data_IF_644378442297
#
_entry.id   IF_644378442297
#
_cell.length_a   1.000
_cell.length_b   1.000
_cell.length_c   1.000
_cell.angle_alpha   90.00
_cell.angle_beta   90.00
_cell.angle_gamma   90.00
#
_symmetry.space_group_name_H-M   'P 1'
#
loop_
_entity.id
_entity.type
_entity.pdbx_description
1 polymer ?
#
# COMPACT_ATOMS: atom_id res chain seq x y z
N UNK A 1 -15.75 0.57 -31.80
CA UNK A 1 -14.99 -0.19 -31.05
C UNK A 1 -14.89 -1.36 -31.32
N UNK A 2 -14.02 -2.11 -31.41
CA UNK A 2 -14.12 -3.52 -31.58
C UNK A 2 -14.89 -4.68 -30.68
N UNK A 3 -15.88 -5.04 -30.73
CA UNK A 3 -16.80 -5.59 -30.06
C UNK A 3 -15.82 -7.59 -29.40
N UNK A 4 -14.99 -7.70 -30.32
CA UNK A 4 -14.39 -8.91 -30.02
C UNK A 4 -13.50 -8.68 -29.43
N UNK A 5 -12.15 -7.54 -29.46
CA UNK A 5 -11.31 -7.04 -28.91
C UNK A 5 -11.67 -6.40 -27.72
N UNK A 6 -12.62 -6.13 -27.22
CA UNK A 6 -13.51 -5.45 -25.92
C UNK A 6 -13.99 -6.95 -25.61
N UNK A 7 -14.31 -7.80 -25.90
CA UNK A 7 -15.06 -8.96 -25.02
C UNK A 7 -13.49 -9.14 -23.95
N UNK A 8 -12.88 -9.37 -25.21
CA UNK A 8 -11.51 -10.61 -24.66
C UNK A 8 -11.05 -9.79 -23.50
N UNK A 9 -10.78 -8.75 -24.14
CA UNK A 9 -10.24 -7.78 -22.88
C UNK A 9 -11.13 -7.45 -21.60
N UNK A 10 -12.16 -7.32 -21.26
CA UNK A 10 -13.39 -7.64 -20.30
C UNK A 10 -13.15 -8.81 -19.86
N UNK A 11 -13.14 -9.67 -20.10
CA UNK A 11 -13.48 -11.00 -19.97
C UNK A 11 -11.80 -11.34 -19.46
N UNK A 12 -10.64 -10.96 -19.81
CA UNK A 12 -8.97 -11.32 -19.24
C UNK A 12 -9.05 -10.63 -17.66
N UNK A 13 -7.90 -11.28 -16.71
CA UNK A 13 -7.97 -11.45 -15.49
C UNK A 13 -6.42 -10.84 -15.09
N UNK A 14 -6.38 -9.58 -14.54
CA UNK A 14 -5.17 -8.94 -14.06
C UNK A 14 -4.97 -9.34 -12.27
N UNK A 15 -4.05 -9.95 -12.57
CA UNK A 15 -3.40 -10.22 -10.98
C UNK A 15 -2.34 -10.12 -10.60
N UNK A 16 -2.19 -8.74 -9.24
CA UNK A 16 -1.45 -8.07 -8.85
C UNK A 16 -0.33 -8.69 -7.58
N UNK A 17 0.87 -8.68 -8.16
CA UNK A 17 1.23 -9.66 -6.76
C UNK A 17 2.11 -8.52 -5.86
N UNK A 18 2.64 -7.46 -6.52
CA UNK A 18 3.49 -6.04 -5.81
C UNK A 18 2.72 -4.94 -6.07
N UNK A 19 2.31 -3.88 -5.28
CA UNK A 19 2.02 -2.72 -5.17
C UNK A 19 3.14 -1.63 -4.14
N UNK A 20 4.60 -1.37 -5.18
CA UNK A 20 5.36 -0.82 -4.15
C UNK A 20 5.09 0.94 -4.35
N UNK A 21 5.21 1.41 -3.24
CA UNK A 21 5.21 2.87 -3.38
C UNK A 21 6.31 3.53 -2.92
N UNK A 22 7.38 4.27 -2.97
CA UNK A 22 8.49 4.87 -2.97
C UNK A 22 8.62 6.60 -3.20
N UNK A 23 9.79 7.19 -2.48
CA UNK A 23 9.86 8.57 -2.74
C UNK A 23 8.76 9.42 -2.82
N UNK A 24 7.79 9.21 -1.31
CA UNK A 24 6.46 10.01 -1.24
C UNK A 24 7.13 11.33 -1.04
N UNK A 25 6.56 12.39 -1.69
CA UNK A 25 6.38 13.63 -1.43
C UNK A 25 4.81 14.04 -0.92
N UNK A 26 4.66 15.79 -1.26
CA UNK A 26 3.17 16.01 -0.64
C UNK A 26 2.59 15.63 -1.80
N UNK A 27 2.94 15.47 -3.02
CA UNK A 27 1.64 15.53 -4.45
C UNK A 27 2.45 14.06 -4.94
N UNK A 28 3.51 13.86 -4.85
CA UNK A 28 3.76 12.52 -6.27
C UNK A 28 4.74 11.49 -5.05
N UNK A 29 4.71 10.49 -5.88
CA UNK A 29 5.52 9.51 -5.21
C UNK A 29 5.85 8.89 -6.49
N UNK A 30 6.51 7.73 -6.53
CA UNK A 30 6.97 6.65 -7.60
C UNK A 30 6.58 5.20 -7.26
N UNK A 31 5.84 4.63 -8.26
CA UNK A 31 5.09 3.12 -8.61
C UNK A 31 5.62 2.14 -9.07
N UNK A 32 5.95 1.09 -8.22
CA UNK A 32 5.68 -0.37 -8.90
C UNK A 32 4.92 -0.74 -8.83
N UNK A 33 5.16 -1.80 -10.15
CA UNK A 33 3.51 -3.07 -9.80
C UNK A 33 4.50 -3.97 -10.54
N UNK A 34 4.53 -5.38 -9.75
CA UNK A 34 3.97 -6.61 -10.50
C UNK A 34 3.04 -7.32 -10.52
N UNK A 35 2.80 -7.72 -11.54
CA UNK A 35 1.27 -8.11 -12.20
C UNK A 35 1.36 -9.28 -13.04
N UNK A 36 0.38 -10.45 -13.22
CA UNK A 36 0.43 -11.11 -14.31
C UNK A 36 -1.11 -11.21 -14.67
N UNK A 37 -1.20 -11.07 -15.97
CA UNK A 37 -2.94 -10.96 -17.06
C UNK A 37 -2.51 -12.45 -17.80
N UNK A 38 -4.46 -12.67 -17.67
CA UNK A 38 -4.42 -14.43 -18.45
C UNK A 38 -5.55 -13.77 -18.47
N UNK A 39 -6.15 -14.67 -19.27
CA UNK A 39 -7.21 -14.70 -20.47
C UNK A 39 -7.56 -13.68 -21.43
N UNK A 40 -6.40 -13.71 -21.93
CA UNK A 40 -6.11 -12.65 -23.44
C UNK A 40 -6.14 -13.55 -24.45
N UNK A 41 -6.94 -14.42 -24.51
CA UNK A 41 -7.69 -15.20 -25.50
C UNK A 41 -6.54 -16.36 -26.36
N UNK A 42 -6.65 -17.09 -27.22
CA UNK A 42 -5.60 -18.14 -27.92
C UNK A 42 -4.85 -17.77 -28.51
N UNK A 43 -4.68 -16.49 -29.10
CA UNK A 43 -3.83 -15.82 -29.80
C UNK A 43 -3.07 -14.88 -29.18
N UNK A 44 -1.46 -14.93 -29.17
CA UNK A 44 -0.58 -13.40 -28.81
C UNK A 44 -0.93 -12.41 -29.01
N UNK A 45 -1.06 -11.27 -28.64
CA UNK A 45 -1.41 -10.00 -29.15
C UNK A 45 0.01 -9.20 -28.21
N UNK A 46 -0.32 -7.42 -29.24
CA UNK A 46 0.38 -6.81 -28.82
C UNK A 46 -0.49 -5.77 -28.65
N UNK A 47 -0.70 -5.41 -27.40
CA UNK A 47 -1.28 -3.63 -26.84
C UNK A 47 -0.04 -2.91 -26.77
N UNK A 48 -0.52 -1.74 -27.43
CA UNK A 48 0.33 -0.41 -27.43
C UNK A 48 0.39 0.47 -26.10
N UNK A 49 1.25 0.88 -25.62
CA UNK A 49 1.76 1.63 -24.63
C UNK A 49 0.30 2.51 -24.50
N UNK A 50 -0.32 2.79 -23.01
CA UNK A 50 -1.10 3.75 -23.09
C UNK A 50 -1.22 4.09 -21.90
N UNK A 51 -1.61 5.83 -21.74
CA UNK A 51 -2.10 6.38 -20.41
C UNK A 51 -3.41 5.29 -19.75
N UNK A 52 -3.50 5.55 -18.49
CA UNK A 52 -4.57 4.98 -17.98
C UNK A 52 -4.93 6.03 -16.86
N UNK A 53 -6.27 6.04 -16.30
CA UNK A 53 -6.43 6.63 -15.09
C UNK A 53 -6.64 5.79 -13.76
N UNK A 54 -5.97 6.09 -12.59
CA UNK A 54 -5.56 5.44 -11.34
C UNK A 54 -7.05 5.92 -10.71
N UNK A 55 -8.25 4.91 -10.83
CA UNK A 55 -9.09 5.17 -9.75
C UNK A 55 -9.61 4.94 -8.75
N UNK A 56 -10.44 5.65 -7.71
CA UNK A 56 -10.65 4.89 -6.44
C UNK A 56 -11.91 5.58 -5.91
N UNK A 57 -12.99 4.94 -6.00
CA UNK A 57 -14.49 5.30 -5.33
C UNK A 57 -14.81 6.46 -6.30
N UNK A 58 -14.62 5.97 -8.05
CA UNK A 58 -15.10 7.16 -8.66
C UNK A 58 -14.01 8.16 -9.26
N UNK A 59 -13.47 8.27 -8.23
CA UNK A 59 -12.50 9.60 -8.65
C UNK A 59 -11.11 8.90 -8.80
N UNK A 60 -10.77 9.84 -10.03
CA UNK A 60 -9.11 9.70 -10.79
C UNK A 60 -8.45 10.37 -9.55
N UNK A 61 -7.18 9.98 -8.95
CA UNK A 61 -6.38 10.39 -8.09
C UNK A 61 -5.32 10.22 -8.48
N UNK A 62 -4.72 10.22 -10.04
CA UNK A 62 -3.41 9.51 -10.43
C UNK A 62 -3.67 8.99 -12.37
N UNK A 63 -2.26 9.51 -12.47
CA UNK A 63 -2.12 8.53 -13.93
C UNK A 63 -1.30 7.48 -14.17
N UNK A 64 -1.25 6.65 -14.65
CA UNK A 64 -0.41 5.52 -15.02
C UNK A 64 -0.24 5.39 -16.32
N UNK A 65 1.46 5.38 -16.92
CA UNK A 65 1.79 4.63 -18.18
C UNK A 65 1.57 3.05 -18.45
N UNK A 66 0.86 2.52 -18.85
CA UNK A 66 0.93 1.32 -19.30
C UNK A 66 1.97 0.92 -20.28
N UNK A 67 2.97 -0.14 -20.35
CA UNK A 67 3.98 -0.55 -20.81
C UNK A 67 2.81 -1.02 -22.35
N UNK A 68 3.82 -1.39 -23.49
CA UNK A 68 3.60 -2.40 -24.13
C UNK A 68 3.68 -3.36 -23.53
N UNK A 69 2.10 -4.30 -23.69
CA UNK A 69 2.15 -6.14 -23.49
C UNK A 69 2.31 -6.52 -25.07
N UNK A 70 2.95 -7.59 -24.25
CA UNK A 70 2.52 -8.81 -25.42
C UNK A 70 1.98 -10.29 -24.97
N UNK A 71 1.06 -10.27 -25.10
CA UNK A 71 0.37 -11.55 -24.13
C UNK A 71 0.13 -12.60 -25.28
N UNK A 72 0.23 -13.97 -24.07
CA UNK A 72 0.38 -14.98 -24.79
C UNK A 72 -0.87 -16.33 -24.36
N UNK A 73 -0.94 -17.06 -24.60
CA UNK A 73 -1.88 -18.40 -23.91
C UNK A 73 -2.24 -18.45 -22.95
N UNK A 74 -0.89 -18.60 -22.35
CA UNK A 74 -0.31 -19.19 -21.40
C UNK A 74 -0.26 -18.16 -20.41
N UNK A 75 -0.88 -16.44 -20.49
CA UNK A 75 -0.66 -15.51 -19.47
C UNK A 75 0.97 -14.82 -19.67
N UNK A 76 0.79 -13.23 -19.08
CA UNK A 76 2.14 -12.54 -19.14
C UNK A 76 2.14 -11.83 -18.07
N UNK A 77 3.54 -12.12 -18.08
CA UNK A 77 3.90 -10.54 -16.63
C UNK A 77 3.84 -9.16 -17.31
N UNK A 78 3.22 -8.54 -16.55
CA UNK A 78 3.39 -6.92 -16.85
C UNK A 78 3.48 -6.22 -15.49
N UNK A 79 5.07 -5.36 -15.55
CA UNK A 79 5.62 -5.05 -14.64
C UNK A 79 6.36 -3.83 -14.97
N UNK A 80 6.09 -2.69 -14.34
CA UNK A 80 6.11 -1.49 -13.94
C UNK A 80 7.05 -0.83 -12.56
N UNK A 81 8.39 -0.67 -13.01
CA UNK A 81 8.99 -0.15 -12.46
C UNK A 81 9.34 1.26 -11.58
N UNK A 82 9.10 2.25 -10.72
CA UNK A 82 9.87 3.21 -10.36
C UNK A 82 9.16 4.33 -11.53
N UNK A 83 8.03 4.34 -11.55
CA UNK A 83 7.03 4.70 -12.65
C UNK A 83 6.82 6.16 -11.58
N UNK A 84 6.80 7.39 -11.95
CA UNK A 84 6.50 8.86 -11.39
C UNK A 84 4.95 9.13 -11.39
N UNK A 85 4.32 8.89 -10.31
CA UNK A 85 3.30 9.42 -10.27
C UNK A 85 2.47 10.54 -9.52
N UNK A 86 1.84 11.69 -10.37
CA UNK A 86 1.43 12.87 -9.64
C UNK A 86 0.02 12.63 -9.23
N UNK A 87 0.20 13.09 -8.33
CA UNK A 87 -1.21 12.85 -7.36
C UNK A 87 -2.01 14.15 -7.96
N UNK A 88 -2.95 13.88 -8.78
CA UNK A 88 -4.13 15.38 -9.23
C UNK A 88 -5.38 15.53 -8.19
N UNK A 89 -5.85 14.37 -7.35
CA UNK A 89 -6.57 14.33 -6.11
C UNK A 89 -6.28 14.12 -4.83
N UNK A 90 -5.61 14.62 -4.37
CA UNK A 90 -5.25 14.62 -3.18
C UNK A 90 -6.26 13.40 -1.59
N UNK A 91 -7.59 14.42 -1.88
CA UNK A 91 -8.44 13.73 -1.42
C UNK A 91 -8.96 12.14 -1.61
N UNK A 92 -9.05 11.39 -2.99
CA UNK A 92 -9.38 10.53 -3.32
C UNK A 92 -8.01 9.77 -3.53
N UNK A 93 -6.93 10.14 -3.18
CA UNK A 93 -5.55 9.45 -3.24
C UNK A 93 -5.44 9.04 -1.86
N UNK A 94 -5.84 9.77 -0.60
CA UNK A 94 -5.99 9.72 0.95
C UNK A 94 -6.77 8.71 1.26
N UNK A 95 -8.19 8.33 0.81
CA UNK A 95 -9.13 7.71 1.05
C UNK A 95 -8.87 6.14 0.19
N UNK A 96 -8.39 5.70 -0.55
CA UNK A 96 -7.26 5.10 -1.48
C UNK A 96 -6.40 4.21 -0.43
N UNK A 97 -5.46 5.33 0.36
CA UNK A 97 -4.41 4.79 1.01
C UNK A 97 -5.13 4.36 2.45
N UNK A 98 -6.11 4.94 3.12
CA UNK A 98 -6.73 4.35 3.60
C UNK A 98 -7.43 3.19 4.11
N UNK A 99 -7.83 2.88 2.97
CA UNK A 99 -8.84 1.60 2.40
C UNK A 99 -7.61 0.53 2.21
N UNK A 100 -6.63 0.66 1.82
CA UNK A 100 -5.44 -0.18 1.60
C UNK A 100 -5.08 -0.34 2.86
N UNK A 101 -5.51 0.14 4.28
CA UNK A 101 -4.98 -0.04 5.85
C UNK A 101 -5.59 -0.53 6.57
N UNK A 102 -7.03 0.09 6.36
CA UNK A 102 -8.05 -0.48 7.08
C UNK A 102 -9.21 -2.04 6.34
N UNK A 103 -9.38 -1.95 4.93
CA UNK A 103 -10.46 -2.48 4.40
C UNK A 103 -9.71 -4.14 4.00
N UNK A 104 -10.37 -5.15 4.11
CA UNK A 104 -9.67 -6.33 3.96
C UNK A 104 -9.29 -6.25 2.32
N UNK A 105 -10.61 -5.99 1.59
CA UNK A 105 -10.56 -5.65 0.25
C UNK A 105 -10.79 -4.63 -0.48
N UNK A 106 -10.43 -4.28 -1.55
CA UNK A 106 -10.90 -2.96 -1.87
C UNK A 106 -10.26 -3.01 -3.73
N UNK A 107 -10.99 -2.11 -4.46
CA UNK A 107 -11.05 -2.21 -6.30
C UNK A 107 -10.55 -0.87 -5.99
N UNK A 108 -9.44 -0.89 -6.90
CA UNK A 108 -8.26 -0.04 -7.76
C UNK A 108 -8.98 0.20 -9.13
N UNK A 109 -9.54 0.93 -9.85
CA UNK A 109 -9.98 1.11 -11.24
C UNK A 109 -8.89 1.66 -12.12
N UNK A 110 -8.70 0.83 -12.88
CA UNK A 110 -7.61 1.52 -13.90
C UNK A 110 -8.33 1.57 -14.71
N UNK A 111 -8.45 3.24 -15.81
CA UNK A 111 -9.57 2.96 -16.43
C UNK A 111 -9.00 4.79 -18.00
N UNK A 112 -10.06 4.65 -18.53
CA UNK A 112 -10.15 5.64 -19.60
C UNK A 112 -8.90 5.25 -20.76
N UNK A 113 -8.38 3.98 -20.57
CA UNK A 113 -7.23 3.75 -21.43
C UNK A 113 -7.64 3.71 -23.03
N UNK A 114 -7.11 4.92 -24.04
CA UNK A 114 -7.41 4.50 -25.25
C UNK A 114 -6.33 2.96 -25.82
N UNK A 115 -7.12 2.17 -26.07
CA UNK A 115 -6.07 1.13 -26.20
C UNK A 115 -6.34 0.92 -27.48
N UNK A 116 -5.17 0.50 -28.21
CA UNK A 116 -4.78 -0.42 -29.83
C UNK A 116 -4.20 -1.51 -29.54
N UNK A 117 -4.90 -2.75 -30.07
CA UNK A 117 -4.16 -4.12 -29.91
C UNK A 117 -4.10 -4.51 -31.60
N UNK A 118 -2.92 -5.43 -31.43
CA UNK A 118 -2.67 -5.89 -32.74
C UNK A 118 -2.38 -7.58 -32.55
N UNK A 119 -3.04 -7.91 -33.01
CA UNK A 119 -2.85 -9.72 -33.31
C UNK A 119 -2.74 -9.95 -34.74
N UNK A 120 -1.63 -11.17 -34.59
CA UNK A 120 -1.76 -11.41 -36.35
C UNK A 120 -1.09 -10.09 -37.45
N UNK A 121 -2.05 -10.19 -38.52
CA UNK A 121 -3.02 -9.23 -39.44
C UNK A 121 -3.91 -8.08 -38.93
N UNK A 122 -4.33 -8.29 -37.87
CA UNK A 122 -6.11 -7.50 -37.41
C UNK A 122 -5.34 -6.26 -36.14
N UNK A 123 -5.50 -5.17 -36.26
CA UNK A 123 -5.87 -4.46 -35.19
C UNK A 123 -7.32 -3.95 -35.05
N UNK A 124 -7.12 -3.60 -33.54
CA UNK A 124 -8.66 -3.20 -33.21
C UNK A 124 -8.10 -2.24 -31.69
N UNK A 125 -9.27 -1.68 -31.81
CA UNK A 125 -9.35 -0.50 -30.45
C UNK A 125 -10.18 -1.28 -29.93
N UNK A 126 -10.01 -0.42 -28.75
CA UNK A 126 -10.78 -0.60 -27.82
C UNK A 126 -10.05 0.44 -26.49
N UNK A 127 -11.56 0.37 -25.70
CA UNK A 127 -11.08 0.98 -24.11
C UNK A 127 -10.63 0.52 -23.31
N UNK A 128 -9.69 0.53 -22.57
CA UNK A 128 -9.15 -0.35 -21.53
C UNK A 128 -9.62 0.38 -19.77
N UNK A 129 -10.49 -0.97 -19.39
CA UNK A 129 -10.71 -0.44 -18.00
C UNK A 129 -10.93 -2.05 -17.62
N UNK A 130 -10.00 -1.50 -16.30
CA UNK A 130 -9.83 -3.20 -15.25
C UNK A 130 -9.74 -2.85 -14.13
N UNK A 131 -10.95 -3.73 -13.50
CA UNK A 131 -10.86 -3.64 -12.01
C UNK A 131 -9.83 -4.38 -11.05
N UNK A 132 -8.88 -3.77 -10.79
CA UNK A 132 -7.88 -4.80 -9.37
C UNK A 132 -8.32 -4.72 -8.68
N UNK A 133 -8.27 -5.96 -8.08
CA UNK A 133 -8.68 -6.31 -6.68
C UNK A 133 -7.73 -6.70 -5.73
N UNK A 134 -8.01 -5.83 -4.63
CA UNK A 134 -6.71 -5.83 -3.89
C UNK A 134 -6.60 -6.07 -2.93
N UNK A 135 -6.31 -7.78 -1.79
CA UNK A 135 -6.35 -7.46 -0.29
C UNK A 135 -5.48 -6.22 0.45
N UNK A 136 -6.33 -5.68 1.08
CA UNK A 136 -5.91 -4.67 2.14
C UNK A 136 -5.56 -5.17 3.20
N UNK A 137 -5.06 -4.09 3.97
CA UNK A 137 -4.00 -4.69 5.21
C UNK A 137 -4.76 -5.50 6.53
N UNK A 138 -6.28 -5.03 6.72
CA UNK A 138 -7.02 -4.81 7.59
C UNK A 138 -6.62 -4.81 9.01
N UNK A 139 -5.42 -3.65 8.98
CA UNK A 139 -5.08 -3.28 10.29
C UNK A 139 -4.10 -4.68 10.58
N UNK A 140 -2.67 -4.75 9.81
CA UNK A 140 -1.55 -5.82 10.10
C UNK A 140 -1.53 -5.77 11.34
N UNK A 141 -1.57 -7.44 11.81
CA UNK A 141 -1.16 -7.54 12.95
C UNK A 141 0.61 -7.49 13.51
N UNK A 142 0.65 -6.55 14.49
CA UNK A 142 1.70 -5.92 15.34
C UNK A 142 1.83 -6.93 16.28
N UNK A 143 2.80 -7.15 16.91
CA UNK A 143 3.85 -7.41 18.02
C UNK A 143 5.11 -6.96 18.29
N UNK A 144 5.69 -6.58 19.69
CA UNK A 144 6.86 -6.66 20.31
C UNK A 144 7.34 -7.79 20.00
N UNK A 145 8.32 -8.26 19.31
CA UNK A 145 9.50 -8.91 19.17
C UNK A 145 10.53 -8.86 20.36
N UNK A 146 11.08 -7.94 20.19
CA UNK A 146 12.00 -7.83 21.73
C UNK A 146 12.15 -6.58 22.12
N UNK A 147 12.43 -6.25 23.21
CA UNK A 147 12.73 -4.88 23.76
C UNK A 147 14.25 -4.70 24.32
N UNK A 148 14.74 -3.68 24.05
CA UNK A 148 16.11 -3.36 24.68
C UNK A 148 16.52 -1.87 25.24
N UNK A 149 17.40 -1.84 26.07
CA UNK A 149 17.60 -0.32 26.54
C UNK A 149 17.55 0.75 25.49
N UNK A 150 16.91 1.21 25.25
CA UNK A 150 16.41 2.11 24.45
C UNK A 150 16.01 1.70 22.94
N UNK A 151 15.53 0.35 22.34
CA UNK A 151 14.78 0.44 21.43
C UNK A 151 13.90 -0.65 21.62
N UNK A 152 13.03 -0.77 20.74
CA UNK A 152 12.04 -1.54 20.14
C UNK A 152 12.25 -2.07 18.94
N UNK A 153 11.76 -3.85 18.74
CA UNK A 153 11.70 -4.31 17.54
C UNK A 153 9.87 -4.74 17.32
N UNK A 154 9.55 -4.20 16.31
CA UNK A 154 8.29 -4.35 15.92
C UNK A 154 8.15 -5.39 15.03
N UNK A 155 7.61 -7.00 15.20
CA UNK A 155 6.70 -7.28 14.07
C UNK A 155 5.66 -7.46 13.77
N UNK A 156 5.60 -7.24 12.17
CA UNK A 156 4.50 -7.24 11.77
C UNK A 156 3.89 -7.96 10.18
N UNK A 157 2.83 -8.80 10.08
CA UNK A 157 2.42 -9.69 8.96
C UNK A 157 1.25 -9.04 8.39
N UNK A 158 2.23 -8.30 7.23
CA UNK A 158 1.27 -8.08 6.19
C UNK A 158 0.86 -9.03 4.99
N UNK A 159 -0.52 -8.94 5.27
CA UNK A 159 -0.96 -10.03 3.88
C UNK A 159 -1.04 -9.43 2.15
N UNK A 160 -1.64 -7.97 2.58
CA UNK A 160 -1.67 -7.23 1.26
C UNK A 160 -0.41 -7.42 0.39
N UNK A 161 -0.35 -7.19 -1.00
CA UNK A 161 0.92 -6.94 -2.10
C UNK A 161 1.68 -5.68 -1.91
N UNK A 162 1.05 -4.89 -0.63
CA UNK A 162 1.49 -3.49 -0.70
C UNK A 162 2.48 -3.53 0.20
N UNK A 163 3.55 -2.01 -0.39
CA UNK A 163 4.51 -1.98 -0.01
C UNK A 163 4.93 -0.40 0.05
N UNK A 164 5.10 0.13 1.44
CA UNK A 164 5.85 1.65 1.38
C UNK A 164 6.86 1.86 2.01
N UNK A 165 7.24 2.97 1.96
CA UNK A 165 8.24 3.55 2.65
C UNK A 165 7.96 4.81 3.00
N UNK A 166 7.61 4.50 4.82
CA UNK A 166 7.16 5.90 5.14
C UNK A 166 8.57 7.04 5.64
N UNK A 167 9.95 6.40 5.42
CA UNK A 167 11.05 6.98 6.04
C UNK A 167 11.26 6.68 7.79
N UNK A 168 11.43 7.92 8.22
CA UNK A 168 11.88 7.59 10.01
C UNK A 168 10.37 8.42 10.36
N UNK A 169 9.40 7.06 11.24
CA UNK A 169 8.42 7.03 11.31
C UNK A 169 8.50 7.11 12.91
N UNK A 170 7.14 8.37 13.36
CA UNK A 170 6.79 8.65 14.56
C UNK A 170 5.74 7.42 15.03
N UNK A 171 5.68 6.61 16.21
CA UNK A 171 4.55 6.19 16.35
C UNK A 171 4.51 6.49 18.49
N UNK A 172 3.42 6.15 19.17
CA UNK A 172 2.85 6.27 20.52
C UNK A 172 2.58 4.65 20.97
N UNK A 173 2.96 4.32 21.66
CA UNK A 173 2.40 3.19 22.30
C UNK A 173 1.69 3.91 23.44
N UNK A 174 -0.36 3.88 23.18
CA UNK A 174 -1.13 4.35 24.34
C UNK A 174 -1.86 3.29 24.95
N UNK A 175 -2.15 4.04 26.31
CA UNK A 175 -3.20 3.19 27.24
C UNK A 175 -4.72 3.93 27.37
N UNK A 176 -5.42 3.68 26.63
CA UNK A 176 -6.17 4.75 26.45
C UNK A 176 -6.08 5.97 25.88
N UNK A 177 -6.35 7.21 26.60
CA UNK A 177 -5.72 8.36 26.11
C UNK A 177 -4.07 8.83 26.91
N UNK A 178 -3.67 7.49 27.50
CA UNK A 178 -2.08 7.82 28.12
C UNK A 178 -1.20 7.29 27.23
N UNK A 179 -0.23 8.19 26.55
CA UNK A 179 0.83 7.75 26.14
C UNK A 179 2.24 7.28 27.18
N UNK A 180 1.96 5.80 27.03
CA UNK A 180 3.05 4.74 27.55
C UNK A 180 4.61 5.40 27.06
N UNK A 181 4.98 5.45 25.67
CA UNK A 181 6.00 5.59 24.62
C UNK A 181 5.74 6.18 23.59
N UNK A 182 7.08 6.89 23.42
CA UNK A 182 7.31 7.78 22.44
C UNK A 182 8.02 6.90 21.08
N UNK A 183 7.59 6.30 20.29
CA UNK A 183 8.93 5.14 19.03
C UNK A 183 9.38 6.28 18.22
N UNK A 184 10.31 6.04 17.19
CA UNK A 184 10.99 7.05 16.59
C UNK A 184 12.14 5.74 16.07
N UNK A 185 11.74 5.75 14.46
CA UNK A 185 12.84 4.94 13.29
C UNK A 185 12.37 4.78 12.37
N UNK A 186 13.25 3.89 11.10
CA UNK A 186 12.66 3.94 10.05
C UNK A 186 11.22 2.97 10.07
N UNK A 187 10.65 3.23 9.02
CA UNK A 187 9.65 1.88 8.29
C UNK A 187 9.03 2.00 6.99
N UNK A 188 9.56 0.42 7.06
CA UNK A 188 8.79 0.42 5.16
C UNK A 188 7.81 -0.92 5.53
N UNK A 189 6.56 -0.66 5.20
CA UNK A 189 5.39 -1.39 5.28
C UNK A 189 6.84 -2.51 4.00
N UNK A 190 6.81 -3.71 4.15
CA UNK A 190 6.92 -4.87 3.12
C UNK A 190 5.48 -5.90 2.99
N UNK A 191 5.69 -6.45 1.95
CA UNK A 191 4.58 -7.61 2.13
C UNK A 191 4.96 -8.97 2.61
N UNK A 192 4.27 -9.43 3.18
CA UNK A 192 4.48 -10.66 4.29
C UNK A 192 4.77 -10.58 5.56
N UNK A 193 5.57 -11.35 6.21
CA UNK A 193 6.42 -11.06 7.63
C UNK A 193 7.52 -10.19 7.31
N UNK A 194 7.47 -9.21 8.18
CA UNK A 194 8.82 -7.48 8.30
C UNK A 194 8.69 -7.52 9.64
N UNK A 195 9.78 -7.33 9.59
CA UNK A 195 10.25 -6.09 11.25
C UNK A 195 10.77 -5.00 11.28
N UNK A 196 10.64 -3.98 11.98
CA UNK A 196 11.34 -2.66 12.45
C UNK A 196 12.07 -2.34 13.88
N UNK A 197 12.86 -1.59 13.65
CA UNK A 197 13.35 -1.36 14.52
C UNK A 197 13.17 0.27 15.18
N UNK A 198 12.67 0.16 15.94
CA UNK A 198 12.08 2.01 16.72
C UNK A 198 13.30 2.12 18.07
N UNK A 199 13.59 3.50 18.43
CA UNK A 199 14.13 4.09 19.47
C UNK A 199 12.65 4.58 20.31
N UNK A 200 12.85 3.74 21.48
CA UNK A 200 12.04 4.25 22.34
C UNK A 200 12.36 5.34 23.40
N UNK A 201 11.49 6.70 23.58
CA UNK A 201 11.72 7.92 24.55
C UNK A 201 10.31 7.52 25.25
N UNK A 202 10.30 7.88 26.67
CA UNK A 202 9.99 7.30 27.81
C UNK A 202 9.23 9.08 28.04
N UNK A 203 7.87 9.47 27.79
CA UNK A 203 8.24 10.98 28.91
C UNK A 203 7.99 10.83 30.24
N UNK A 204 8.60 11.90 30.73
CA UNK A 204 8.90 12.14 32.33
C UNK A 204 7.94 11.94 33.70
N UNK A 205 6.43 11.45 33.21
CA UNK A 205 5.81 11.04 33.96
C UNK A 205 5.75 9.60 34.95
N UNK A 206 6.20 9.46 36.01
CA UNK A 206 4.96 8.23 36.91
C UNK A 206 3.43 8.79 36.44
N UNK A 207 2.60 8.26 35.36
CA UNK A 207 1.67 8.27 35.33
C UNK A 207 1.30 6.98 36.48
N UNK A 208 0.52 6.99 37.69
CA UNK A 208 0.35 5.98 38.01
C UNK A 208 -0.16 5.17 37.72
N UNK A 209 0.39 3.72 37.01
CA UNK A 209 0.67 2.87 36.12
C UNK A 209 -0.10 1.86 37.02
N UNK A 210 -1.25 2.15 37.80
CA UNK A 210 -2.18 0.97 37.36
C UNK A 210 -2.11 -0.15 36.13
N UNK A 211 -1.81 -1.44 36.81
CA UNK A 211 -1.43 -1.98 35.03
C UNK A 211 -2.31 -1.78 34.21
N UNK A 212 -1.49 -2.00 32.88
CA UNK A 212 -2.35 -1.26 31.68
C UNK A 212 -3.68 -1.81 31.68
N UNK A 213 -4.79 -0.94 31.54
CA UNK A 213 -6.27 -1.28 31.23
C UNK A 213 -6.71 -2.28 30.25
N UNK A 214 -5.52 -2.92 29.63
CA UNK A 214 -5.62 -4.16 28.37
C UNK A 214 -5.69 -3.91 27.25
N UNK A 215 -6.11 -2.56 27.24
CA UNK A 215 -6.32 -1.83 25.72
C UNK A 215 -4.96 -0.67 24.77
N UNK A 216 -4.30 -1.42 25.02
CA UNK A 216 -2.73 -0.96 24.47
C UNK A 216 -2.96 -0.81 22.79
N UNK A 217 -2.73 0.06 22.36
CA UNK A 217 -2.54 0.34 20.98
C UNK A 217 -1.08 0.89 20.69
N UNK A 218 -0.64 0.41 19.45
CA UNK A 218 0.63 1.06 18.70
C UNK A 218 -0.42 1.96 18.18
N UNK A 219 0.02 3.28 17.75
CA UNK A 219 -0.52 4.56 16.90
C UNK A 219 0.62 5.26 16.51
N UNK A 220 0.49 5.04 15.39
CA UNK A 220 1.21 6.01 14.10
C UNK A 220 0.69 7.79 14.13
N UNK A 221 1.50 8.74 14.53
CA UNK A 221 1.45 9.86 15.08
C UNK A 221 2.19 11.02 13.72
N UNK A 222 3.29 10.08 12.70
CA UNK A 222 3.58 10.87 11.58
C UNK A 222 5.07 10.23 11.21
N UNK A 223 5.26 11.19 10.31
CA UNK A 223 7.07 10.76 10.31
C UNK A 223 7.70 12.69 10.20
N UNK A 224 9.03 11.88 10.01
CA UNK A 224 9.99 13.22 10.36
C UNK A 224 9.81 14.45 9.58
N UNK A 225 10.11 13.94 8.07
CA UNK A 225 9.74 14.28 7.33
C UNK A 225 8.11 14.76 6.84
N UNK A 226 7.61 15.80 7.42
CA UNK A 226 6.33 15.88 7.62
C UNK A 226 5.77 16.96 5.95
N UNK A 227 6.26 16.74 5.14
CA UNK A 227 5.94 17.51 3.72
C UNK A 227 5.39 16.25 3.00
N UNK A 228 5.57 14.93 3.23
CA UNK A 228 5.21 14.21 2.61
C UNK A 228 3.83 13.94 3.04
N UNK A 229 3.11 12.99 1.82
CA UNK A 229 1.32 12.50 2.72
C UNK A 229 1.63 11.60 3.22
N UNK A 230 3.11 10.73 2.95
CA UNK A 230 3.08 9.67 4.21
C UNK A 230 2.65 9.94 5.46
N UNK A 231 3.01 11.29 6.12
CA UNK A 231 2.99 11.89 7.65
C UNK A 231 0.94 12.14 7.95
N UNK A 232 0.60 11.97 6.62
CA UNK A 232 -0.84 11.73 7.10
C UNK A 232 -1.36 10.47 7.06
N UNK A 233 -0.85 9.54 6.29
CA UNK A 233 -1.50 8.57 6.01
C UNK A 233 -0.70 6.96 7.22
N UNK A 234 0.62 7.82 8.23
CA UNK A 234 0.99 6.87 8.60
C UNK A 234 -0.41 7.07 9.80
N UNK A 235 -0.92 7.96 10.30
CA UNK A 235 -1.67 8.21 11.24
C UNK A 235 -3.14 7.09 11.42
N UNK A 236 -3.78 6.88 10.00
CA UNK A 236 -4.36 5.31 9.57
C UNK A 236 -3.88 4.19 10.77
N UNK A 237 -2.75 3.75 10.91
CA UNK A 237 -2.37 2.53 11.64
C UNK A 237 -2.73 2.72 13.44
N UNK A 238 -3.31 2.05 13.44
CA UNK A 238 -4.03 2.20 15.03
C UNK A 238 -4.33 0.44 15.06
N UNK A 239 -3.32 -0.19 15.75
CA UNK A 239 -3.40 -1.97 15.88
C UNK A 239 -3.15 -2.21 17.56
N UNK A 240 -3.87 -3.08 17.80
CA UNK A 240 -3.74 -3.63 19.03
C UNK A 240 -2.27 -4.10 19.30
N UNK A 241 -2.11 -3.61 20.40
CA UNK A 241 -0.43 -4.23 20.93
C UNK A 241 -0.64 -5.03 22.07
N UNK A 242 0.15 -5.84 22.67
CA UNK A 242 0.26 -6.81 23.89
C UNK A 242 1.79 -6.46 24.02
N UNK A 243 1.62 -5.58 25.02
CA UNK A 243 3.66 -5.31 26.49
C UNK A 243 3.80 -7.01 26.64
N UNK A 244 5.25 -6.69 26.43
CA UNK A 244 5.89 -7.64 27.19
C UNK A 244 6.43 -7.25 28.59
N UNK A 245 6.43 -8.51 29.24
CA UNK A 245 7.66 -8.09 30.48
C UNK A 245 8.42 -6.83 30.59
N UNK A 246 9.29 -7.08 29.70
CA UNK A 246 10.20 -6.69 29.34
C UNK A 246 10.39 -5.24 28.85
N UNK A 247 9.62 -4.82 28.43
CA UNK A 247 8.43 -3.40 28.12
C UNK A 247 8.50 -2.93 29.29
N UNK A 248 7.95 -3.52 29.91
CA UNK A 248 6.74 -3.45 30.81
C UNK A 248 7.75 -3.12 32.20
N UNK A 249 8.73 -3.60 32.38
CA UNK A 249 9.86 -3.52 33.04
C UNK A 249 10.82 -2.31 32.89
N UNK A 250 11.08 -1.74 32.15
CA UNK A 250 11.67 -0.95 31.54
C UNK A 250 11.14 0.40 31.25
N UNK A 251 9.64 0.77 30.91
CA UNK A 251 8.99 1.80 30.23
C UNK A 251 7.67 2.02 30.83
N UNK A 252 7.25 1.20 31.56
CA UNK A 252 5.79 1.46 32.26
C UNK A 252 6.41 1.85 33.87
#
# INVERSE_FOLDING_TARGET
MDTIVQYILDQSKLDVTLIGIKNATHDSFHLSIESRVTGTGPIGATMAPMEVDLTFDKACFGKLMLPEVRTRPGGTQVNIYDQPIKIINMAAFKRFVESLMRDEHLVLTLDNGACTIKAMFLTGRCTYRKDVHIKGMNGPPTKISRTDEGTNILAVHNQSPLEIDHGVSLFEIRDGDTVLAELKGPMQIKRGGFEFTQNITRRDKPVSASNPTGNVLLVGTGVEDNSAWTNETLKYIRTPLELTDKFVSLYT
#
